data_IF_679788796480
#
_entry.id   IF_679788796480
#
_cell.length_a   1.000
_cell.length_b   1.000
_cell.length_c   1.000
_cell.angle_alpha   90.00
_cell.angle_beta   90.00
_cell.angle_gamma   90.00
#
_symmetry.space_group_name_H-M   'P 1'
#
loop_
_entity.id
_entity.type
_entity.pdbx_description
1 polymer ?
#
# COMPACT_ATOMS: atom_id res chain seq x y z
N UNK A 1 -1.68 -12.51 -13.22
CA UNK A 1 -3.60 -12.64 -12.94
C UNK A 1 -2.94 -13.73 -12.23
N UNK A 2 -3.91 -14.48 -10.72
CA UNK A 2 -3.59 -15.51 -10.88
C UNK A 2 -5.43 -16.35 -11.32
N UNK A 3 -5.41 -17.01 -10.97
CA UNK A 3 -6.99 -18.03 -11.35
C UNK A 3 -8.10 -17.30 -10.80
N UNK A 4 -9.44 -17.16 -11.03
CA UNK A 4 -10.35 -16.67 -10.55
C UNK A 4 -11.36 -17.81 -10.58
N UNK A 5 -12.30 -17.26 -9.45
CA UNK A 5 -13.44 -17.61 -8.87
C UNK A 5 -14.74 -17.12 -9.56
N UNK A 6 -15.03 -18.02 -10.74
CA UNK A 6 -16.75 -17.48 -11.30
C UNK A 6 -17.58 -18.92 -10.51
N UNK A 7 -18.72 -17.50 -9.47
CA UNK A 7 -19.18 -17.76 -9.21
C UNK A 7 -20.78 -18.36 -9.24
N UNK A 8 -20.88 -19.56 -9.65
CA UNK A 8 -22.20 -20.06 -10.34
C UNK A 8 -23.30 -20.65 -9.16
N UNK A 9 -22.91 -20.44 -8.31
CA UNK A 9 -24.16 -20.28 -6.95
C UNK A 9 -25.50 -19.86 -7.71
N UNK A 10 -27.04 -19.94 -6.75
CA UNK A 10 -28.23 -19.49 -7.09
C UNK A 10 -28.63 -19.31 -5.66
N UNK A 11 -28.74 -17.90 -5.86
CA UNK A 11 -29.49 -16.76 -5.09
C UNK A 11 -30.38 -16.13 -5.42
N UNK A 12 -31.65 -16.67 -4.63
CA UNK A 12 -32.93 -15.91 -5.06
C UNK A 12 -33.71 -16.72 -6.48
N UNK A 13 -33.24 -17.51 -7.41
CA UNK A 13 -33.89 -18.26 -8.23
C UNK A 13 -33.00 -17.92 -9.29
N UNK A 14 -31.88 -16.73 -9.52
CA UNK A 14 -31.28 -16.55 -10.37
C UNK A 14 -29.42 -17.02 -9.90
N UNK A 15 -28.74 -17.33 -10.86
CA UNK A 15 -27.31 -17.88 -10.98
C UNK A 15 -26.79 -16.30 -10.74
N UNK A 16 -25.43 -16.47 -9.71
CA UNK A 16 -24.77 -15.43 -9.34
C UNK A 16 -24.08 -14.69 -10.46
N UNK A 17 -22.99 -15.52 -11.22
CA UNK A 17 -22.32 -15.76 -12.30
C UNK A 17 -21.24 -14.37 -12.18
N UNK A 18 -21.15 -14.01 -10.96
CA UNK A 18 -19.92 -12.92 -11.02
C UNK A 18 -18.36 -13.90 -10.64
N UNK A 19 -17.82 -13.08 -11.96
CA UNK A 19 -16.34 -13.75 -11.77
C UNK A 19 -15.21 -12.44 -10.75
N UNK A 20 -15.07 -13.51 -9.97
CA UNK A 20 -14.00 -12.57 -8.86
C UNK A 20 -12.84 -12.85 -9.31
N UNK A 21 -11.62 -11.72 -9.56
CA UNK A 21 -10.13 -12.03 -9.93
C UNK A 21 -9.34 -11.97 -8.69
N UNK A 22 -8.19 -12.72 -8.78
CA UNK A 22 -7.89 -13.08 -7.79
C UNK A 22 -5.85 -12.43 -8.76
N UNK A 23 -6.15 -11.31 -7.77
CA UNK A 23 -4.75 -10.86 -8.35
C UNK A 23 -3.06 -11.53 -7.17
N UNK A 24 -2.46 -11.50 -7.88
CA UNK A 24 -1.12 -12.06 -7.62
C UNK A 24 -0.25 -11.51 -6.77
N UNK A 25 -0.62 -10.23 -6.16
CA UNK A 25 -0.03 -9.98 -4.99
C UNK A 25 -0.13 -10.46 -3.82
N UNK A 26 -1.42 -11.04 -3.94
CA UNK A 26 -2.46 -11.48 -2.41
C UNK A 26 -2.27 -12.80 -2.54
N UNK A 27 -2.52 -13.45 -4.00
CA UNK A 27 -2.63 -14.64 -4.30
C UNK A 27 -1.66 -15.63 -4.56
N UNK A 28 -0.52 -15.75 -4.92
CA UNK A 28 0.68 -16.27 -5.08
C UNK A 28 0.82 -17.23 -5.17
N UNK A 29 0.52 -17.32 -3.39
CA UNK A 29 0.81 -18.65 -2.35
C UNK A 29 0.47 -17.93 -1.39
N UNK A 30 -1.14 -18.84 -1.88
CA UNK A 30 -2.08 -18.15 -0.09
C UNK A 30 -3.47 -19.50 -0.52
N UNK A 31 -3.78 -19.62 0.97
CA UNK A 31 -4.69 -20.37 1.15
C UNK A 31 -5.56 -19.80 2.47
N UNK A 32 -7.01 -20.30 2.15
CA UNK A 32 -7.43 -19.73 3.36
C UNK A 32 -9.16 -19.75 2.87
N UNK A 33 -10.03 -18.67 3.30
CA UNK A 33 -11.09 -18.25 2.89
C UNK A 33 -11.41 -16.96 1.96
N UNK A 34 -12.06 -16.64 0.60
CA UNK A 34 -12.35 -15.87 -0.02
C UNK A 34 -14.15 -15.85 -0.46
N UNK A 35 -14.08 -14.32 -0.06
CA UNK A 35 -16.19 -14.17 -0.47
C UNK A 35 -15.83 -13.45 -2.15
N UNK A 36 -17.09 -14.39 -2.35
CA UNK A 36 -17.72 -13.22 -3.70
C UNK A 36 -18.39 -11.75 -3.49
N UNK A 37 -17.89 -11.33 -4.39
CA UNK A 37 -18.23 -9.90 -3.90
C UNK A 37 -19.71 -9.23 -4.26
N UNK A 38 -20.31 -10.74 -4.92
CA UNK A 38 -21.75 -10.26 -5.28
C UNK A 38 -22.70 -10.62 -3.79
N UNK A 39 -22.22 -11.99 -4.15
CA UNK A 39 -23.89 -13.05 -3.54
C UNK A 39 -22.77 -13.39 -1.90
N UNK A 40 -21.56 -12.98 -1.67
CA UNK A 40 -21.60 -12.87 -0.42
C UNK A 40 -20.74 -14.66 0.29
N UNK A 41 -21.35 -15.25 -0.98
CA UNK A 41 -20.77 -16.81 -0.82
C UNK A 41 -19.24 -16.92 -0.61
N UNK A 42 -18.84 -17.67 0.89
CA UNK A 42 -17.68 -17.76 0.95
C UNK A 42 -16.79 -19.12 0.25
N UNK A 43 -15.95 -19.03 -0.11
CA UNK A 43 -14.82 -20.32 -1.13
C UNK A 43 -13.90 -20.25 -0.50
N UNK A 44 -13.19 -21.81 0.51
CA UNK A 44 -11.83 -21.63 0.45
C UNK A 44 -10.95 -22.03 -1.00
N UNK A 45 -9.62 -21.98 -0.89
CA UNK A 45 -9.31 -22.05 -2.20
C UNK A 45 -7.75 -22.42 -1.47
N UNK A 46 -6.41 -22.83 -2.40
CA UNK A 46 -5.12 -22.94 -1.69
C UNK A 46 -4.91 -22.77 -3.32
N UNK A 47 -3.95 -21.78 -3.36
CA UNK A 47 -3.03 -21.16 -4.79
C UNK A 47 -1.64 -21.54 -4.29
N UNK A 48 -0.97 -22.06 -5.40
CA UNK A 48 0.58 -22.53 -5.25
C UNK A 48 1.05 -22.01 -6.66
N UNK A 49 1.83 -20.84 -6.78
CA UNK A 49 2.68 -20.11 -7.60
C UNK A 49 1.19 -19.43 -8.79
N UNK A 50 0.12 -19.16 -8.36
CA UNK A 50 -0.84 -18.32 -8.81
C UNK A 50 -1.89 -19.24 -9.72
N UNK A 51 -1.72 -20.57 -9.51
CA UNK A 51 -2.38 -21.71 -10.31
C UNK A 51 -3.53 -22.01 -8.81
N UNK A 52 -4.99 -22.65 -9.15
CA UNK A 52 -5.45 -22.89 -7.92
C UNK A 52 -5.15 -24.59 -7.36
N UNK A 53 -4.65 -24.86 -7.19
CA UNK A 53 -4.59 -26.53 -6.51
C UNK A 53 -5.17 -27.00 -5.76
N UNK A 54 -6.20 -26.39 -4.97
CA UNK A 54 -7.30 -26.91 -4.14
C UNK A 54 -8.20 -25.75 -4.02
N UNK A 55 -9.51 -25.74 -4.62
CA UNK A 55 -11.02 -25.47 -4.26
C UNK A 55 -11.06 -24.98 -5.56
N UNK A 56 -12.52 -24.02 -5.89
CA UNK A 56 -13.31 -23.79 -4.74
C UNK A 56 -14.19 -24.23 -4.10
N UNK A 57 -14.03 -24.56 -2.99
CA UNK A 57 -14.80 -25.29 -1.90
C UNK A 57 -15.90 -24.56 -1.32
N UNK A 58 -17.12 -24.64 -1.24
CA UNK A 58 -17.74 -23.60 -0.27
C UNK A 58 -17.81 -24.05 0.66
N UNK A 59 -17.70 -22.82 1.46
CA UNK A 59 -17.47 -22.88 2.94
C UNK A 59 -19.14 -21.75 3.70
N UNK A 60 -20.07 -22.17 3.75
CA UNK A 60 -21.28 -21.90 4.39
C UNK A 60 -21.40 -20.83 5.66
N UNK A 61 -21.05 -19.92 6.38
CA UNK A 61 -21.28 -19.76 7.77
C UNK A 61 -20.03 -19.55 8.08
N UNK A 62 -19.32 -19.37 7.24
CA UNK A 62 -17.73 -18.72 7.48
C UNK A 62 -17.30 -17.55 7.61
N UNK A 63 -16.91 -16.64 8.28
CA UNK A 63 -16.25 -15.20 7.83
C UNK A 63 -15.00 -15.08 6.83
N UNK A 64 -15.11 -14.76 5.64
CA UNK A 64 -13.53 -14.38 4.83
C UNK A 64 -12.51 -13.85 5.57
N UNK A 65 -11.62 -14.41 5.33
CA UNK A 65 -10.09 -14.42 5.66
C UNK A 65 -9.90 -12.76 4.97
N UNK A 66 -10.49 -12.89 3.18
CA UNK A 66 -9.73 -11.64 2.61
C UNK A 66 -11.31 -11.75 1.80
N UNK A 67 -11.09 -10.82 0.51
CA UNK A 67 -12.20 -10.44 -0.59
C UNK A 67 -11.42 -10.08 -1.45
N UNK A 68 -12.01 -10.75 -3.05
CA UNK A 68 -11.41 -10.83 -4.01
C UNK A 68 -10.65 -8.88 -4.23
N UNK A 69 -10.05 -8.54 -5.25
CA UNK A 69 -9.59 -7.22 -5.35
C UNK A 69 -10.79 -6.62 -6.16
N UNK A 70 -11.01 -7.01 -7.07
CA UNK A 70 -12.10 -7.02 -8.50
C UNK A 70 -12.35 -8.29 -8.70
N UNK A 71 -13.78 -7.56 -9.02
CA UNK A 71 -15.40 -9.04 -9.83
C UNK A 71 -15.80 -8.04 -10.81
N UNK A 72 -16.43 -8.88 -11.74
CA UNK A 72 -17.28 -8.48 -12.83
C UNK A 72 -18.48 -9.47 -12.86
N UNK A 73 -19.51 -9.55 -13.79
CA UNK A 73 -20.50 -9.77 -14.34
C UNK A 73 -20.49 -9.24 -16.06
N UNK A 74 -19.82 -10.36 -16.29
CA UNK A 74 -19.99 -10.28 -17.77
C UNK A 74 -20.95 -10.84 -18.76
N UNK A 75 -21.95 -11.33 -18.27
CA UNK A 75 -23.05 -11.55 -18.43
C UNK A 75 -23.89 -10.55 -18.24
N UNK A 76 -23.87 -9.99 -17.60
CA UNK A 76 -25.06 -8.48 -16.96
C UNK A 76 -24.04 -7.00 -17.73
N UNK A 77 -23.54 -7.32 -18.86
CA UNK A 77 -23.57 -5.94 -19.69
C UNK A 77 -21.71 -5.49 -18.88
N UNK A 78 -21.20 -6.07 -18.18
CA UNK A 78 -19.88 -6.03 -17.85
C UNK A 78 -19.89 -4.91 -16.52
N UNK A 79 -20.86 -4.86 -15.39
CA UNK A 79 -21.15 -4.54 -14.41
C UNK A 79 -20.45 -4.79 -13.85
N UNK A 80 -19.66 -4.40 -13.02
CA UNK A 80 -17.97 -4.39 -12.04
C UNK A 80 -18.29 -4.11 -10.41
N UNK A 81 -17.46 -4.73 -9.69
CA UNK A 81 -17.49 -3.98 -8.22
C UNK A 81 -15.58 -3.41 -8.10
N UNK A 82 -15.51 -2.28 -8.02
CA UNK A 82 -14.25 -1.48 -7.83
C UNK A 82 -13.63 -1.71 -6.68
N UNK A 83 -12.13 -1.85 -6.75
CA UNK A 83 -11.51 -1.94 -5.45
C UNK A 83 -11.79 -1.36 -3.86
N UNK A 84 -12.07 -1.67 -3.31
CA UNK A 84 -12.65 -0.92 -1.74
C UNK A 84 -14.14 -0.91 -1.32
N UNK A 85 -14.72 -1.62 -1.91
CA UNK A 85 -16.48 -1.72 -1.88
C UNK A 85 -16.66 -2.30 -0.22
N UNK A 86 -16.67 -1.70 0.79
CA UNK A 86 -17.10 -2.67 2.20
C UNK A 86 -17.58 -3.91 1.67
N UNK A 87 -17.11 -4.92 2.82
CA UNK A 87 -17.78 -5.95 2.64
C UNK A 87 -18.21 -7.09 1.21
N UNK A 88 -17.34 -6.83 -0.14
CA UNK A 88 -17.38 -7.39 -1.26
C UNK A 88 -16.28 -7.51 -1.64
N UNK A 89 -14.85 -6.34 -1.83
CA UNK A 89 -13.88 -6.01 -2.75
C UNK A 89 -12.91 -4.88 -1.20
N UNK A 90 -11.64 -6.13 -1.50
CA UNK A 90 -10.69 -5.29 -0.72
C UNK A 90 -10.24 -4.07 -1.13
N UNK A 91 -9.53 -3.00 -0.33
CA UNK A 91 -9.13 -1.84 -1.33
C UNK A 91 -8.03 -2.44 -1.51
N UNK A 92 -7.85 -1.23 -2.95
CA UNK A 92 -6.53 -1.25 -3.34
C UNK A 92 -5.47 -0.42 -2.84
N UNK A 93 -4.69 -0.98 -1.92
CA UNK A 93 -3.81 -0.53 -0.80
C UNK A 93 -2.40 0.33 -1.42
N UNK A 94 -1.77 -0.53 -2.65
CA UNK A 94 -0.99 0.23 -3.26
C UNK A 94 0.31 0.20 -2.33
N UNK A 95 -0.06 -0.15 -1.00
CA UNK A 95 0.75 -0.39 -0.07
C UNK A 95 1.98 -1.10 -0.42
N UNK A 96 3.89 -0.93 -0.37
CA UNK A 96 4.59 -1.68 -0.08
C UNK A 96 4.13 -2.58 1.35
N UNK A 97 4.48 -3.79 0.96
CA UNK A 97 4.54 -5.04 2.06
C UNK A 97 5.31 -4.32 2.82
N UNK A 98 5.28 -4.35 4.34
CA UNK A 98 5.64 -3.61 5.69
C UNK A 98 6.99 -4.39 5.81
N UNK A 99 7.69 -5.73 5.33
CA UNK A 99 9.10 -5.56 4.89
C UNK A 99 10.06 -5.00 4.17
N UNK A 100 9.30 -3.94 3.11
CA UNK A 100 9.81 -3.20 2.41
C UNK A 100 9.56 -1.97 2.83
N UNK A 101 9.02 -1.53 3.49
CA UNK A 101 8.81 -0.30 4.23
C UNK A 101 10.16 -0.24 5.07
N UNK A 102 10.77 0.29 4.09
CA UNK A 102 11.81 1.43 5.31
C UNK A 102 11.75 1.96 5.79
N UNK A 103 12.19 2.48 7.48
CA UNK A 103 12.41 3.71 8.28
C UNK A 103 12.88 4.60 6.93
N UNK A 104 12.76 5.96 7.22
CA UNK A 104 13.39 6.84 6.56
C UNK A 104 14.52 7.27 7.96
N UNK A 105 15.79 7.39 7.59
CA UNK A 105 16.64 7.81 8.51
C UNK A 105 16.86 9.36 8.56
N UNK A 106 16.75 9.56 9.62
CA UNK A 106 16.76 11.33 9.76
C UNK A 106 18.17 11.59 9.56
N UNK A 107 18.85 11.93 8.56
CA UNK A 107 20.19 12.57 8.74
C UNK A 107 19.93 14.26 8.85
N UNK A 108 20.77 14.88 9.85
CA UNK A 108 20.86 16.17 9.81
C UNK A 108 22.02 16.39 8.88
N UNK A 109 22.94 16.36 8.86
CA UNK A 109 24.33 16.47 8.13
C UNK A 109 24.89 15.72 7.01
N UNK A 110 25.10 15.88 5.65
CA UNK A 110 25.10 14.86 4.07
C UNK A 110 26.55 14.17 4.86
N UNK A 111 27.20 13.39 3.93
CA UNK A 111 28.36 12.71 4.56
C UNK A 111 29.45 13.35 4.05
N UNK A 112 29.60 14.66 3.71
CA UNK A 112 30.41 15.78 3.56
C UNK A 112 30.12 16.66 4.94
N UNK A 113 29.70 16.32 6.31
CA UNK A 113 29.34 17.10 7.40
C UNK A 113 28.61 18.48 6.76
N UNK A 114 27.97 18.41 5.56
CA UNK A 114 27.10 20.04 5.51
C UNK A 114 25.61 19.65 6.07
N UNK A 115 24.82 20.71 6.45
CA UNK A 115 23.19 20.32 6.61
C UNK A 115 22.54 19.80 5.67
N UNK A 116 21.64 19.26 5.87
CA UNK A 116 20.32 18.49 4.41
C UNK A 116 18.89 19.09 5.26
N UNK A 117 18.23 19.31 3.82
CA UNK A 117 16.87 19.42 4.50
C UNK A 117 15.71 18.40 4.92
N UNK A 118 16.81 17.26 4.86
CA UNK A 118 15.50 16.06 5.50
C UNK A 118 15.58 16.04 6.98
N UNK A 119 16.13 16.11 7.72
CA UNK A 119 15.55 16.84 9.32
C UNK A 119 15.18 18.18 9.35
N UNK A 120 13.95 19.02 10.03
CA UNK A 120 13.47 19.74 9.58
C UNK A 120 14.28 20.61 10.64
N UNK A 121 14.96 21.62 9.94
CA UNK A 121 15.84 22.38 11.08
C UNK A 121 15.24 23.76 10.88
N UNK A 122 14.25 23.74 10.36
CA UNK A 122 13.74 25.65 10.19
C UNK A 122 12.85 25.60 11.35
N UNK A 123 13.15 26.81 11.81
CA UNK A 123 12.02 27.57 12.80
C UNK A 123 10.84 27.73 11.79
N UNK A 124 9.24 28.18 12.31
CA UNK A 124 8.26 28.38 11.20
C UNK A 124 9.39 29.90 11.25
N UNK A 125 9.70 29.88 9.58
CA UNK A 125 10.26 31.48 9.26
C UNK A 125 9.88 30.94 7.66
N UNK A 126 8.98 30.47 7.53
CA UNK A 126 8.00 30.58 6.24
C UNK A 126 7.95 31.99 5.47
N UNK A 127 8.29 32.47 4.26
CA UNK A 127 8.16 33.84 4.06
C UNK A 127 6.16 33.90 3.59
N UNK A 128 5.79 34.56 3.23
CA UNK A 128 4.47 35.04 3.25
C UNK A 128 3.73 33.65 2.13
N UNK A 129 3.18 33.27 3.48
CA UNK A 129 1.94 31.95 3.35
C UNK A 129 2.64 30.77 3.39
N UNK A 130 3.95 30.12 3.96
CA UNK A 130 4.31 28.99 3.94
C UNK A 130 5.78 29.11 2.54
N UNK A 131 5.98 29.57 2.29
CA UNK A 131 6.58 29.90 0.63
C UNK A 131 8.11 29.62 1.25
N UNK A 132 8.64 29.28 0.69
CA UNK A 132 10.56 29.03 0.63
C UNK A 132 10.80 28.83 -0.31
N UNK A 133 11.65 30.05 -0.60
CA UNK A 133 12.62 29.97 -1.61
C UNK A 133 13.25 28.81 -2.08
N UNK A 134 14.48 28.85 -3.46
CA UNK A 134 15.08 27.71 -3.55
C UNK A 134 17.16 28.20 -3.29
N UNK A 135 16.67 29.35 -2.45
CA UNK A 135 18.05 29.64 -2.20
C UNK A 135 18.09 29.31 -0.46
N UNK A 136 19.27 28.66 0.00
CA UNK A 136 20.08 28.17 0.89
C UNK A 136 20.26 28.83 2.03
N UNK A 137 19.50 29.65 2.71
CA UNK A 137 20.07 30.04 3.84
C UNK A 137 20.64 29.35 4.91
N UNK A 138 21.71 29.11 4.87
CA UNK A 138 22.27 28.13 5.91
C UNK A 138 22.37 29.07 7.13
N UNK A 139 21.81 30.43 7.45
CA UNK A 139 22.01 30.83 8.33
C UNK A 139 21.18 31.04 9.08
N UNK A 140 19.67 29.90 8.60
CA UNK A 140 18.14 29.71 9.32
C UNK A 140 18.09 29.05 9.87
N UNK A 141 18.82 27.93 10.18
CA UNK A 141 18.98 26.31 10.94
C UNK A 141 18.62 26.37 12.29
N UNK A 142 17.89 25.96 12.94
CA UNK A 142 17.50 26.00 13.97
C UNK A 142 18.72 26.24 15.17
N UNK A 143 18.37 26.54 16.27
CA UNK A 143 19.60 26.59 16.98
C UNK A 143 21.01 25.62 17.43
N UNK A 144 20.07 24.09 17.75
CA UNK A 144 20.81 23.17 18.20
C UNK A 144 21.72 22.51 16.72
N UNK A 145 21.41 22.59 15.48
CA UNK A 145 21.68 22.19 14.58
C UNK A 145 23.04 23.04 13.85
N UNK A 146 22.53 25.02 14.34
CA UNK A 146 23.86 25.66 13.96
C UNK A 146 24.60 25.58 15.14
N UNK A 147 24.76 24.91 16.31
CA UNK A 147 25.85 24.79 17.09
C UNK A 147 26.90 23.34 16.72
N UNK A 148 25.85 22.48 16.56
CA UNK A 148 26.42 21.25 15.99
C UNK A 148 27.01 21.60 14.74
N UNK A 149 26.80 22.11 13.84
CA UNK A 149 27.39 22.60 12.18
C UNK A 149 28.71 23.41 12.62
N UNK A 150 28.61 24.59 13.68
CA UNK A 150 29.99 25.06 13.77
C UNK A 150 30.75 24.15 14.73
N UNK A 151 30.39 23.47 15.33
CA UNK A 151 31.49 22.09 15.86
C UNK A 151 32.09 21.91 14.98
N UNK A 152 31.64 21.27 14.00
CA UNK A 152 32.31 20.50 12.48
C UNK A 152 33.01 21.03 11.47
N UNK A 153 32.47 22.65 11.65
CA UNK A 153 33.55 23.29 10.86
C UNK A 153 34.51 23.54 11.65
N UNK A 154 34.97 23.72 12.93
CA UNK A 154 35.78 23.97 13.93
C UNK A 154 36.80 22.66 14.31
N UNK A 155 36.27 21.11 13.77
CA UNK A 155 37.19 20.06 13.92
C UNK A 155 37.31 19.85 12.19
N UNK A 156 37.07 20.56 11.32
CA UNK A 156 37.84 20.39 9.75
C UNK A 156 36.55 19.14 9.27
N UNK A 157 35.73 18.72 9.73
CA UNK A 157 34.98 17.29 9.17
C UNK A 157 33.93 17.56 8.23
N UNK A 158 33.52 19.17 7.72
CA UNK A 158 33.23 19.78 6.56
C UNK A 158 33.83 19.95 5.26
N UNK A 159 33.46 19.02 4.25
CA UNK A 159 34.24 19.52 3.17
C UNK A 159 33.42 20.62 2.02
N UNK A 160 34.06 20.61 1.01
CA UNK A 160 34.17 21.03 0.04
C UNK A 160 33.02 20.62 -1.07
N UNK A 161 32.05 21.45 -1.98
CA UNK A 161 30.79 20.97 -2.79
C UNK A 161 31.47 20.56 -4.07
#
# INVERSE_FOLDING_TARGET
>A
MCDIIWCKKEINGKKCNTVNYLDPYCFWNWEGTVNCAECKTVYYIHMIQGFMYKGPEEKPGVKPDTSPLYADKPLEGYKNYLPGIEGRTRPYQCLPRDIYLGKADMVKFSARGRPVRGWRPQPPSAGIAGSFGFEWDIQKLSPEVWEEYQQKLAKGEVGEW
#
